data_IF_068145863267
#
_entry.id   IF_068145863267
#
_cell.length_a   1.000
_cell.length_b   1.000
_cell.length_c   1.000
_cell.angle_alpha   90.00
_cell.angle_beta   90.00
_cell.angle_gamma   90.00
#
_symmetry.space_group_name_H-M   'P 1'
#
loop_
_entity.id
_entity.type
_entity.pdbx_description
1 polymer ?
#
# COMPACT_ATOMS: atom_id res chain seq x y z
N UNK A 1 4.82 -2.89 8.52
CA UNK A 1 4.84 -3.05 9.25
C UNK A 1 3.30 -4.01 10.00
N UNK A 2 2.34 -3.05 10.08
CA UNK A 2 0.51 -3.91 10.35
C UNK A 2 0.65 -5.21 9.98
N UNK A 3 1.83 -5.71 8.68
CA UNK A 3 1.79 -7.19 8.33
C UNK A 3 2.50 -8.25 9.15
N UNK A 4 3.65 -7.54 9.76
CA UNK A 4 4.72 -8.06 10.90
C UNK A 4 3.94 -8.56 11.76
N UNK A 5 3.18 -7.66 12.78
CA UNK A 5 2.15 -8.10 13.31
C UNK A 5 0.82 -9.07 12.77
N UNK A 6 0.60 -8.70 11.65
CA UNK A 6 -0.54 -9.63 11.24
C UNK A 6 -0.09 -11.19 11.06
N UNK A 7 1.20 -11.43 10.33
CA UNK A 7 1.57 -13.10 10.06
C UNK A 7 2.12 -13.26 11.11
N UNK A 8 2.18 -12.88 12.19
CA UNK A 8 2.27 -13.49 13.50
C UNK A 8 1.26 -13.99 14.28
N UNK A 9 0.02 -13.01 14.03
CA UNK A 9 -1.68 -13.12 14.62
C UNK A 9 -2.11 -13.99 13.86
N UNK A 10 -1.34 -14.47 12.14
CA UNK A 10 -2.13 -15.60 11.96
C UNK A 10 -2.20 -16.81 12.25
N UNK A 11 -1.09 -16.99 13.27
CA UNK A 11 -0.74 -18.40 13.76
C UNK A 11 -1.79 -18.86 14.83
N UNK A 12 -2.06 -19.89 14.99
CA UNK A 12 -3.52 -20.30 15.07
C UNK A 12 -3.75 -20.23 16.69
N UNK A 13 -2.56 -20.03 17.62
CA UNK A 13 -2.03 -19.27 18.59
C UNK A 13 -2.92 -18.18 19.18
N UNK A 14 -3.15 -17.04 18.14
CA UNK A 14 -3.62 -15.90 18.25
C UNK A 14 -4.87 -15.54 17.80
N UNK A 15 -5.70 -16.52 17.68
CA UNK A 15 -7.07 -15.98 16.76
C UNK A 15 -8.12 -15.59 17.90
N UNK A 16 -8.35 -15.49 18.81
CA UNK A 16 -8.91 -15.14 20.06
C UNK A 16 -9.50 -14.33 20.84
N UNK A 17 -8.61 -13.60 20.67
CA UNK A 17 -8.83 -12.34 21.52
C UNK A 17 -8.40 -10.65 21.26
N UNK A 18 -7.07 -10.67 20.30
CA UNK A 18 -6.50 -9.98 20.81
C UNK A 18 -5.41 -9.30 19.16
N UNK A 19 -6.17 -9.32 18.80
CA UNK A 19 -5.24 -8.78 17.28
C UNK A 19 -5.05 -7.17 17.73
N UNK A 20 -6.38 -6.40 18.50
CA UNK A 20 -6.08 -5.24 18.95
C UNK A 20 -5.35 -5.26 19.46
N UNK A 21 -5.31 -5.59 20.84
CA UNK A 21 -4.67 -5.70 22.06
C UNK A 21 -3.26 -6.13 21.89
N UNK A 22 -2.94 -6.57 20.85
CA UNK A 22 -1.11 -7.51 20.92
C UNK A 22 -0.81 -6.10 19.89
N UNK A 23 -1.82 -5.53 18.45
CA UNK A 23 -1.10 -4.30 18.01
C UNK A 23 -0.98 -2.87 18.67
N UNK A 24 -1.77 -2.73 19.76
CA UNK A 24 -1.71 -1.40 20.37
C UNK A 24 -0.81 -1.17 21.27
N UNK A 25 -0.12 -2.88 22.39
CA UNK A 25 0.97 -2.93 23.16
C UNK A 25 2.25 -2.85 22.26
N UNK A 26 2.62 -3.25 21.16
CA UNK A 26 3.51 -2.95 20.34
C UNK A 26 3.57 -1.54 19.75
N UNK A 27 2.08 -0.80 19.57
CA UNK A 27 2.45 -0.13 18.47
C UNK A 27 3.53 1.40 18.90
N UNK A 28 3.82 1.81 20.20
CA UNK A 28 4.50 2.27 20.44
C UNK A 28 6.51 2.05 20.13
N UNK A 29 6.33 1.02 20.40
CA UNK A 29 7.53 0.22 19.65
C UNK A 29 7.56 0.39 18.08
N UNK A 30 7.25 0.13 17.86
CA UNK A 30 7.23 0.20 16.12
C UNK A 30 7.10 1.64 15.69
N UNK A 31 6.41 2.66 16.07
CA UNK A 31 6.49 3.61 15.87
C UNK A 31 7.93 4.90 16.08
N UNK A 32 7.97 3.77 17.24
CA UNK A 32 9.93 4.59 17.36
C UNK A 32 10.71 4.11 16.24
N UNK A 33 10.52 2.75 15.76
CA UNK A 33 11.36 2.10 14.78
C UNK A 33 10.98 2.39 13.45
N UNK A 34 9.96 3.09 13.28
CA UNK A 34 9.58 3.68 11.84
C UNK A 34 10.45 5.39 12.11
N UNK A 35 10.39 5.73 12.87
CA UNK A 35 11.59 7.31 12.81
C UNK A 35 12.73 7.42 12.11
N UNK A 36 13.78 6.09 12.16
CA UNK A 36 15.38 6.08 11.42
C UNK A 36 14.45 6.02 10.04
N UNK A 37 13.57 5.48 9.31
CA UNK A 37 12.95 5.39 8.11
C UNK A 37 12.79 6.97 7.31
N UNK A 38 11.44 7.57 8.03
CA UNK A 38 12.09 9.23 7.78
C UNK A 38 12.85 9.73 7.53
N UNK A 39 14.21 9.72 8.43
CA UNK A 39 15.05 10.16 8.45
C UNK A 39 16.03 9.78 6.78
N UNK A 40 15.87 8.54 6.61
CA UNK A 40 16.54 7.85 5.54
C UNK A 40 15.80 8.75 4.26
N UNK A 41 14.79 9.12 3.94
CA UNK A 41 14.40 10.04 3.00
C UNK A 41 13.97 11.20 3.19
N UNK A 42 14.09 11.50 4.38
CA UNK A 42 14.41 13.06 4.26
C UNK A 42 15.91 13.82 3.90
N UNK A 43 16.76 13.23 4.59
CA UNK A 43 18.02 13.50 4.33
C UNK A 43 18.55 13.28 2.89
N UNK A 44 18.00 12.69 1.81
CA UNK A 44 18.54 12.57 0.67
C UNK A 44 18.34 13.69 0.07
N UNK A 45 16.31 13.85 0.15
CA UNK A 45 16.09 14.97 -0.15
C UNK A 45 16.30 16.49 0.13
N UNK A 46 16.59 16.12 1.28
CA UNK A 46 17.03 17.48 1.99
C UNK A 46 18.47 18.43 1.11
N UNK A 47 19.14 17.26 0.88
CA UNK A 47 20.43 17.67 0.22
C UNK A 47 20.46 17.66 -1.30
N UNK A 48 19.57 17.33 -2.14
CA UNK A 48 19.47 17.32 -3.40
C UNK A 48 18.44 18.76 -3.62
N UNK A 49 17.68 19.19 -2.79
CA UNK A 49 16.82 20.02 -2.36
C UNK A 49 17.17 22.17 -2.08
N UNK A 50 18.37 21.46 -1.44
CA UNK A 50 19.10 22.22 -1.01
C UNK A 50 17.67 23.31 0.62
N UNK A 51 17.34 22.27 1.03
CA UNK A 51 16.57 22.77 2.06
C UNK A 51 16.96 23.48 3.86
N UNK A 52 16.56 24.50 3.81
CA UNK A 52 16.83 24.92 5.36
C UNK A 52 16.53 23.83 6.14
N UNK A 53 17.46 24.18 7.62
CA UNK A 53 17.30 23.20 8.81
C UNK A 53 15.74 23.57 9.23
N UNK A 54 15.05 24.22 8.89
CA UNK A 54 13.89 24.56 9.07
C UNK A 54 12.60 23.88 8.32
N UNK A 55 12.80 23.97 7.23
CA UNK A 55 11.84 23.15 6.00
C UNK A 55 12.46 21.77 6.39
N UNK A 56 13.65 21.27 6.52
CA UNK A 56 14.30 19.74 6.97
C UNK A 56 13.19 19.28 8.37
N UNK A 57 13.16 19.70 8.93
CA UNK A 57 12.46 20.26 10.86
C UNK A 57 10.91 19.54 10.40
N UNK A 58 10.40 20.56 9.67
CA UNK A 58 9.09 20.48 8.93
C UNK A 58 8.67 19.39 8.56
N UNK A 59 9.07 18.73 7.65
CA UNK A 59 9.36 17.72 6.83
C UNK A 59 8.98 16.48 7.36
N UNK A 60 10.78 16.62 8.52
CA UNK A 60 10.64 15.22 9.25
C UNK A 60 9.57 14.98 10.23
N UNK A 61 8.95 16.23 11.21
CA UNK A 61 7.97 16.57 12.23
C UNK A 61 6.81 15.64 11.06
N UNK A 62 6.25 16.26 10.10
CA UNK A 62 5.12 15.96 9.38
C UNK A 62 5.16 14.65 8.82
N UNK A 63 6.27 13.96 8.43
CA UNK A 63 6.55 12.92 8.11
C UNK A 63 6.28 11.86 9.69
N UNK A 64 6.54 11.94 10.24
CA UNK A 64 6.58 11.19 11.86
C UNK A 64 5.16 11.12 12.64
N UNK A 65 4.45 12.54 11.71
CA UNK A 65 2.80 12.31 12.24
C UNK A 65 1.96 11.67 11.20
N UNK A 66 2.72 11.59 10.26
CA UNK A 66 1.65 10.92 9.08
C UNK A 66 1.86 9.66 9.30
N UNK A 67 3.18 9.27 9.75
CA UNK A 67 3.07 7.85 9.68
C UNK A 67 2.64 7.21 11.10
N UNK A 68 2.57 8.04 12.21
CA UNK A 68 1.46 8.03 13.63
C UNK A 68 0.13 7.46 13.02
N UNK A 69 -0.60 8.71 12.37
CA UNK A 69 -2.05 8.51 11.35
C UNK A 69 -1.94 7.26 10.77
N UNK A 70 -1.11 7.41 10.16
CA UNK A 70 -1.09 5.88 9.23
C UNK A 70 -1.09 4.59 10.02
N UNK A 71 -0.29 4.46 11.30
CA UNK A 71 -0.54 3.21 11.92
C UNK A 71 -1.55 2.89 12.71
N UNK A 72 -2.10 4.36 13.51
CA UNK A 72 -3.59 4.00 14.39
C UNK A 72 -4.16 3.68 13.35
N UNK A 73 -4.95 4.20 12.17
CA UNK A 73 -5.29 3.85 11.07
C UNK A 73 -5.43 1.96 10.95
N UNK A 74 -4.79 1.68 11.48
CA UNK A 74 -4.76 -0.03 11.67
C UNK A 74 -5.43 -0.15 12.44
N UNK A 75 -5.93 0.41 13.72
CA UNK A 75 -6.76 -0.12 14.69
C UNK A 75 -8.21 -0.10 14.25
N UNK A 76 -9.06 0.97 13.41
CA UNK A 76 -10.22 0.81 13.00
C UNK A 76 -10.34 -0.27 11.92
N UNK A 77 -9.28 -0.59 11.03
CA UNK A 77 -9.37 -1.65 10.00
C UNK A 77 -9.52 -2.92 10.65
N UNK A 78 -8.76 -3.39 12.01
CA UNK A 78 -8.97 -4.27 12.67
C UNK A 78 -9.81 -4.43 13.49
N UNK A 79 -10.04 -3.45 14.12
CA UNK A 79 -11.49 -3.75 14.30
C UNK A 79 -12.86 -3.35 13.59
N UNK A 80 -13.12 -3.71 12.29
CA UNK A 80 -13.43 -3.75 11.07
C UNK A 80 -14.71 -2.63 11.64
N UNK A 81 -13.88 -1.43 11.88
CA UNK A 81 -15.35 -0.27 12.19
C UNK A 81 -14.77 0.99 10.88
N UNK A 82 -15.65 0.88 10.59
CA UNK A 82 -15.25 1.92 8.92
C UNK A 82 -15.78 3.38 9.47
N UNK A 83 -16.61 3.41 10.58
CA UNK A 83 -17.00 5.14 10.90
C UNK A 83 -15.70 5.38 11.12
N UNK A 84 -15.54 5.08 12.33
CA UNK A 84 -14.34 5.93 13.11
C UNK A 84 -13.48 5.93 12.02
N UNK A 85 -12.79 5.11 10.79
CA UNK A 85 -11.44 5.48 9.93
C UNK A 85 -11.83 6.71 9.31
N UNK A 86 -13.36 6.18 8.72
CA UNK A 86 -13.79 7.89 8.20
C UNK A 86 -13.86 9.08 8.97
N UNK A 87 -14.68 8.75 9.90
CA UNK A 87 -14.21 10.18 10.96
C UNK A 87 -12.99 10.52 11.06
N UNK A 88 -11.80 9.90 11.15
CA UNK A 88 -10.63 10.16 11.13
C UNK A 88 -10.30 11.11 9.89
N UNK A 89 -10.30 10.38 8.84
CA UNK A 89 -9.61 10.77 7.78
C UNK A 89 -10.76 12.22 7.42
N UNK A 90 -11.95 12.37 7.78
CA UNK A 90 -12.85 13.53 7.84
C UNK A 90 -11.92 14.89 8.47
N UNK A 91 -11.66 14.17 9.32
CA UNK A 91 -11.21 15.52 10.49
C UNK A 91 -10.34 15.60 10.13
N UNK A 92 -8.87 15.18 9.25
CA UNK A 92 -7.75 15.10 8.84
C UNK A 92 -8.02 16.14 7.33
N UNK A 93 -9.10 15.84 6.62
CA UNK A 93 -9.44 16.37 5.52
C UNK A 93 -9.87 18.12 5.96
N UNK A 94 -10.90 18.45 7.13
CA UNK A 94 -11.19 19.07 7.13
C UNK A 94 -10.29 19.79 7.94
N UNK A 95 -9.08 19.87 8.75
CA UNK A 95 -8.05 20.37 9.08
C UNK A 95 -7.29 20.97 8.42
N UNK A 96 -7.34 20.25 7.26
CA UNK A 96 -6.46 20.60 5.85
C UNK A 96 -6.92 21.60 5.28
N UNK A 97 -8.12 21.99 5.10
CA UNK A 97 -8.84 22.55 3.81
C UNK A 97 -9.22 23.91 4.92
N UNK A 98 -9.35 23.45 6.33
CA UNK A 98 -9.74 24.89 7.06
C UNK A 98 -8.42 25.73 7.49
N UNK A 99 -7.78 24.92 7.93
CA UNK A 99 -6.32 25.22 8.49
C UNK A 99 -5.24 25.04 7.51
N UNK A 100 -5.22 25.30 6.68
CA UNK A 100 -3.54 25.09 5.30
C UNK A 100 -2.54 25.83 5.80
N UNK A 101 -2.23 27.02 6.40
CA UNK A 101 -1.32 27.27 7.08
C UNK A 101 -0.63 26.21 8.48
N UNK A 102 -1.69 25.70 8.66
CA UNK A 102 -1.18 24.95 10.08
C UNK A 102 -0.62 23.59 9.35
N UNK A 103 0.32 23.10 8.75
CA UNK A 103 0.22 21.94 8.28
C UNK A 103 0.65 20.57 9.27
N UNK A 104 0.93 20.90 10.15
CA UNK A 104 0.86 19.46 11.19
C UNK A 104 -0.31 19.78 12.21
N UNK A 105 -1.48 20.40 11.60
CA UNK A 105 -2.69 20.21 11.95
C UNK A 105 -3.68 18.82 12.01
N UNK A 106 -3.46 18.63 10.10
CA UNK A 106 -4.24 17.99 9.81
C UNK A 106 -4.30 15.98 10.35
N UNK A 107 -2.36 15.70 10.22
CA UNK A 107 -2.41 13.79 11.12
C UNK A 107 -2.38 14.49 12.40
N UNK A 108 -2.22 15.46 13.25
CA UNK A 108 -2.25 15.66 14.51
C UNK A 108 -3.99 15.78 14.83
N UNK A 109 -5.29 15.72 14.24
CA UNK A 109 -6.37 16.14 14.49
C UNK A 109 -7.04 14.42 13.88
N UNK A 110 -6.86 13.79 12.85
CA UNK A 110 -6.60 12.65 12.54
C UNK A 110 -6.24 11.45 13.51
N UNK A 111 -5.20 12.13 14.29
CA UNK A 111 -4.91 10.97 14.95
C UNK A 111 -5.10 11.17 16.50
N UNK A 112 -5.41 12.11 16.91
CA UNK A 112 -6.34 11.99 17.91
C UNK A 112 -7.48 11.84 17.81
N UNK A 113 -8.63 11.82 16.77
CA UNK A 113 -9.78 11.09 16.73
C UNK A 113 -9.59 9.52 16.77
N UNK A 114 -8.31 8.91 16.42
CA UNK A 114 -8.24 7.52 16.37
C UNK A 114 -7.49 7.35 18.16
N UNK A 115 -6.99 8.25 18.64
CA UNK A 115 -6.81 7.87 19.75
C UNK A 115 -7.60 7.62 20.90
N UNK A 116 -8.16 8.61 20.52
CA UNK A 116 -9.50 9.01 21.74
C UNK A 116 -10.33 7.68 21.37
N UNK A 117 -10.61 7.35 20.30
CA UNK A 117 -11.65 6.33 19.99
C UNK A 117 -11.12 4.78 20.85
N UNK A 118 -10.05 4.71 21.12
CA UNK A 118 -9.19 3.45 21.90
C UNK A 118 -10.30 3.42 23.42
N UNK A 119 -10.13 4.82 23.84
CA UNK A 119 -10.93 4.88 25.25
C UNK A 119 -10.23 4.38 26.13
N UNK A 120 -10.24 3.18 26.72
CA UNK A 120 -9.71 2.24 27.85
C UNK A 120 -8.56 1.85 27.50
N UNK A 121 -8.44 1.21 26.12
CA UNK A 121 -7.41 0.58 25.47
C UNK A 121 -6.01 1.87 25.48
N UNK A 122 -6.75 2.59 25.69
CA UNK A 122 -5.35 3.95 25.30
C UNK A 122 -4.08 3.42 26.19
N UNK A 123 -4.25 2.87 27.62
CA UNK A 123 -3.47 2.37 28.44
C UNK A 123 -2.18 1.64 27.66
N UNK A 124 -2.66 0.19 26.53
CA UNK A 124 -1.85 -0.54 26.05
C UNK A 124 -0.92 0.51 24.97
N UNK A 125 -1.27 1.55 24.79
CA UNK A 125 -0.30 1.96 23.96
C UNK A 125 1.08 2.72 24.37
N UNK A 126 1.29 2.60 25.63
CA UNK A 126 2.10 2.71 26.38
C UNK A 126 2.93 2.23 27.52
N UNK A 127 2.46 0.48 26.09
CA UNK A 127 3.23 -0.69 26.88
C UNK A 127 4.39 -0.80 26.05
N UNK A 128 5.44 -1.15 26.27
CA UNK A 128 6.69 -0.80 25.13
C UNK A 128 6.94 -3.16 25.51
N UNK A 129 6.34 -3.37 24.17
CA UNK A 129 6.65 -4.66 23.87
C UNK A 129 8.06 -5.24 22.78
N UNK A 130 8.76 -5.75 22.86
CA UNK A 130 10.28 -5.58 22.31
C UNK A 130 10.01 -6.89 20.80
N UNK A 131 9.77 -6.62 19.23
CA UNK A 131 9.28 -7.19 18.18
C UNK A 131 11.19 -7.31 17.95
N UNK A 132 11.75 -8.27 17.29
CA UNK A 132 12.86 -8.58 16.69
C UNK A 132 12.96 -7.35 15.37
N UNK A 133 14.13 -6.96 15.79
CA UNK A 133 14.48 -5.93 14.91
C UNK A 133 14.43 -6.31 13.13
N UNK A 134 15.15 -8.08 13.10
CA UNK A 134 15.00 -8.61 11.91
C UNK A 134 13.52 -9.02 10.99
N UNK A 135 12.72 -8.63 12.16
CA UNK A 135 11.27 -9.49 11.53
C UNK A 135 10.75 -7.75 11.24
N UNK A 136 10.53 -6.30 11.66
CA UNK A 136 10.83 -5.09 11.89
C UNK A 136 11.33 -4.65 10.18
N UNK A 137 12.87 -4.68 10.33
CA UNK A 137 13.03 -4.63 9.12
C UNK A 137 12.74 -5.30 7.81
N UNK A 138 13.13 -6.83 7.70
CA UNK A 138 11.83 -7.44 6.71
C UNK A 138 10.79 -7.04 6.45
N UNK A 139 10.16 -6.48 6.73
CA UNK A 139 8.17 -6.30 6.77
C UNK A 139 8.70 -4.74 6.35
N UNK A 140 9.42 -3.96 6.59
CA UNK A 140 9.79 -2.83 6.38
C UNK A 140 9.75 -2.49 5.39
N UNK A 141 11.11 -3.59 4.78
CA UNK A 141 11.14 -3.39 3.28
C UNK A 141 10.43 -3.58 2.49
N UNK A 142 9.87 -4.88 2.98
CA UNK A 142 8.81 -5.30 1.88
C UNK A 142 7.56 -4.46 1.55
N UNK A 143 7.53 -3.97 2.79
CA UNK A 143 6.08 -2.52 3.01
C UNK A 143 6.47 -1.45 1.71
N UNK A 144 8.02 -0.65 2.06
CA UNK A 144 8.74 -0.04 1.03
C UNK A 144 8.74 -0.27 -0.28
N UNK A 145 8.94 -1.94 -0.82
CA UNK A 145 8.63 -1.86 -2.11
C UNK A 145 7.71 -1.63 -3.07
N UNK A 146 6.37 -2.49 -2.09
CA UNK A 146 5.11 -2.76 -2.49
C UNK A 146 4.26 -1.43 -2.59
N UNK A 147 4.57 -0.40 -1.73
CA UNK A 147 4.22 0.77 -1.02
C UNK A 147 4.89 1.75 -2.05
N UNK A 148 5.78 1.47 -3.05
CA UNK A 148 6.47 2.43 -3.95
C UNK A 148 5.61 2.16 -5.41
N UNK A 149 5.35 0.81 -5.39
CA UNK A 149 3.92 0.76 -6.63
C UNK A 149 3.54 1.91 -7.34
N UNK A 150 2.59 2.53 -6.56
CA UNK A 150 1.73 3.81 -6.67
C UNK A 150 2.40 5.08 -6.02
N UNK A 151 3.44 5.12 -5.24
CA UNK A 151 4.01 6.81 -5.16
C UNK A 151 5.41 6.94 -5.00
N UNK A 152 5.94 6.01 -5.82
CA UNK A 152 7.50 6.59 -5.80
C UNK A 152 7.87 7.50 -6.91
N UNK A 153 6.74 7.34 -8.73
CA UNK A 153 6.99 8.06 -9.63
C UNK A 153 7.13 9.78 -9.03
N UNK A 154 5.54 9.62 -8.26
CA UNK A 154 5.36 11.46 -7.77
C UNK A 154 6.62 11.84 -6.98
N UNK A 155 7.41 11.22 -6.13
CA UNK A 155 8.78 11.72 -5.59
C UNK A 155 9.77 11.69 -6.51
N UNK A 156 9.85 10.67 -7.42
CA UNK A 156 11.11 10.97 -7.86
C UNK A 156 10.55 11.97 -8.95
N UNK A 157 9.20 12.16 -10.23
CA UNK A 157 9.42 13.58 -10.36
C UNK A 157 9.27 14.51 -9.56
N UNK A 158 9.04 14.85 -8.92
CA UNK A 158 9.33 15.74 -7.60
C UNK A 158 10.72 16.18 -7.22
N UNK A 159 11.88 15.08 -7.20
CA UNK A 159 13.23 15.39 -6.93
C UNK A 159 13.36 15.88 -8.61
N UNK A 160 13.22 15.44 -9.86
CA UNK A 160 13.94 15.59 -10.83
C UNK A 160 13.52 16.77 -11.07
N UNK A 161 12.22 17.40 -11.15
CA UNK A 161 12.07 18.69 -11.60
C UNK A 161 12.19 19.73 -10.39
N UNK A 162 13.00 19.68 -9.26
CA UNK A 162 13.52 20.37 -8.34
C UNK A 162 12.33 20.93 -7.36
N UNK A 163 11.39 20.07 -7.79
CA UNK A 163 9.52 20.65 -6.29
C UNK A 163 8.86 21.47 -7.73
N UNK A 164 8.79 21.75 -9.16
CA UNK A 164 8.39 22.10 -10.43
C UNK A 164 7.04 21.25 -10.78
N UNK A 165 6.23 21.33 -10.33
CA UNK A 165 5.37 20.31 -10.87
C UNK A 165 4.32 20.66 -10.43
N UNK A 166 3.32 20.56 -11.04
CA UNK A 166 1.83 20.51 -11.07
C UNK A 166 0.96 19.41 -10.64
N UNK A 167 1.47 19.68 -9.24
CA UNK A 167 0.68 18.98 -8.31
C UNK A 167 -1.10 18.37 -8.57
N UNK A 168 -1.91 19.63 -8.73
CA UNK A 168 -3.07 19.15 -9.35
C UNK A 168 -3.16 18.21 -9.97
N UNK A 169 -2.43 18.15 -11.38
CA UNK A 169 -2.79 17.60 -12.35
C UNK A 169 -2.31 16.16 -11.75
N UNK A 170 -1.12 15.73 -11.11
CA UNK A 170 -0.86 14.62 -10.83
C UNK A 170 -1.62 14.33 -10.00
N UNK A 171 -1.61 14.47 -8.52
CA UNK A 171 -2.47 14.06 -7.68
C UNK A 171 -4.23 13.53 -7.65
N UNK A 172 -4.79 14.61 -8.94
CA UNK A 172 -5.92 14.20 -9.72
C UNK A 172 -6.35 12.70 -10.44
N UNK A 173 -4.49 12.71 -11.07
CA UNK A 173 -4.78 11.57 -11.91
C UNK A 173 -4.36 10.32 -11.10
N UNK A 174 -3.96 10.19 -10.24
CA UNK A 174 -4.24 9.46 -8.42
C UNK A 174 -5.41 9.11 -8.36
N UNK A 175 -6.35 9.51 -8.17
CA UNK A 175 -7.82 9.53 -7.91
C UNK A 175 -8.24 8.22 -7.54
N UNK A 176 -8.59 7.78 -9.89
CA UNK A 176 -9.14 6.07 -9.88
C UNK A 176 -8.13 5.51 -9.57
N UNK A 177 -6.76 5.64 -9.12
CA UNK A 177 -5.76 4.58 -8.76
C UNK A 177 -6.31 4.09 -7.08
N UNK A 178 -6.61 5.60 -6.32
CA UNK A 178 -6.94 5.33 -4.94
C UNK A 178 -7.97 4.36 -4.99
N UNK A 179 -9.47 5.25 -5.72
CA UNK A 179 -10.78 4.38 -5.68
C UNK A 179 -10.40 2.92 -5.84
N UNK A 180 -9.76 2.20 -6.94
CA UNK A 180 -9.54 0.70 -7.29
C UNK A 180 -8.86 0.18 -6.02
N UNK A 181 -7.96 0.45 -5.91
CA UNK A 181 -7.02 0.00 -4.65
C UNK A 181 -7.73 -0.25 -3.68
N UNK A 182 -8.61 1.11 -2.91
CA UNK A 182 -9.15 1.22 -1.76
C UNK A 182 -10.56 -0.15 -1.87
N UNK A 183 -11.11 -0.37 -2.67
CA UNK A 183 -12.33 -1.09 -3.61
C UNK A 183 -11.46 -2.46 -2.77
N UNK A 184 -10.46 -3.00 -3.58
CA UNK A 184 -10.19 -4.17 -3.58
C UNK A 184 -10.04 -4.18 -1.94
N UNK A 185 -9.17 -3.85 -0.78
CA UNK A 185 -9.14 -3.75 0.02
C UNK A 185 -10.19 -3.89 0.98
N UNK A 186 -11.15 -3.02 0.27
CA UNK A 186 -12.36 -2.93 1.66
C UNK A 186 -13.69 -4.06 1.10
N UNK A 187 -13.40 -4.40 -0.16
CA UNK A 187 -14.60 -5.43 -0.38
C UNK A 187 -13.91 -7.04 -0.79
N UNK A 188 -12.75 -6.64 -2.01
CA UNK A 188 -12.56 -8.18 -2.80
C UNK A 188 -11.13 -8.75 -1.64
N UNK A 189 -10.34 -8.68 -0.82
CA UNK A 189 -9.25 -8.41 -0.45
C UNK A 189 -9.92 -9.77 0.96
N UNK A 190 -10.72 -9.56 1.39
CA UNK A 190 -10.83 -10.53 2.38
C UNK A 190 -11.82 -12.14 1.87
N UNK A 191 -12.77 -11.33 1.19
CA UNK A 191 -13.10 -12.82 -0.25
C UNK A 191 -11.93 -13.74 -0.45
N UNK A 192 -10.49 -13.42 -1.08
CA UNK A 192 -9.92 -13.38 -1.51
C UNK A 192 -9.04 -14.46 -0.20
N UNK A 193 -8.79 -13.68 1.20
CA UNK A 193 -8.15 -14.48 2.31
C UNK A 193 -8.93 -14.96 2.88
N UNK A 194 -10.47 -15.36 2.74
CA UNK A 194 -11.33 -16.24 3.19
C UNK A 194 -11.11 -17.30 1.90
N UNK A 195 -10.97 -17.63 1.49
CA UNK A 195 -10.43 -18.33 0.16
C UNK A 195 -9.38 -19.19 0.37
N UNK A 196 -8.44 -18.12 0.45
CA UNK A 196 -6.81 -18.69 0.83
C UNK A 196 -6.93 -19.96 2.39
N UNK A 197 -7.68 -19.45 3.36
CA UNK A 197 -7.51 -19.89 4.99
C UNK A 197 -8.67 -21.26 4.61
N UNK A 198 -9.52 -21.22 3.41
CA UNK A 198 -9.96 -22.26 3.92
C UNK A 198 -9.62 -23.36 2.79
N UNK A 199 -8.54 -23.12 2.10
CA UNK A 199 -8.17 -23.82 1.24
C UNK A 199 -6.87 -24.83 2.45
N UNK A 200 -6.48 -23.52 3.46
CA UNK A 200 -5.46 -24.00 4.52
C UNK A 200 -6.49 -25.34 5.33
N UNK A 201 -7.54 -24.78 5.80
CA UNK A 201 -8.22 -26.05 6.60
C UNK A 201 -8.90 -27.31 5.85
N UNK A 202 -9.11 -27.63 4.76
CA UNK A 202 -9.37 -28.39 3.98
C UNK A 202 -8.43 -29.36 3.40
N UNK A 203 -6.73 -28.97 3.59
CA UNK A 203 -6.09 -29.82 3.39
C UNK A 203 -5.46 -31.44 4.17
N UNK A 204 -6.42 -31.40 5.16
CA UNK A 204 -5.79 -32.62 5.96
C UNK A 204 -7.19 -32.95 6.10
N UNK A 205 -8.42 -32.67 5.41
CA UNK A 205 -9.88 -32.95 5.56
C UNK A 205 -10.50 -33.69 4.35
N UNK A 206 -9.64 -32.96 3.09
CA UNK A 206 -10.15 -33.54 1.80
C UNK A 206 -9.20 -34.48 0.86
N UNK A 207 -10.14 -35.49 -0.08
CA UNK A 207 -8.98 -36.19 -0.46
C UNK A 207 -8.72 -34.93 -2.00
N UNK A 208 -7.54 -35.30 -2.95
CA UNK A 208 -7.10 -34.19 -3.21
C UNK A 208 -8.13 -33.53 -4.53
N UNK A 209 -8.78 -34.86 -4.81
CA UNK A 209 -9.81 -34.30 -6.20
C UNK A 209 -10.88 -32.82 -5.24
N UNK A 210 -11.23 -33.05 -4.38
CA UNK A 210 -11.74 -32.41 -3.52
C UNK A 210 -10.82 -30.98 -2.82
N UNK A 211 -9.79 -31.02 -2.70
CA UNK A 211 -8.96 -29.85 -2.54
C UNK A 211 -8.80 -29.53 -4.23
N UNK A 212 -8.66 -29.91 -5.32
CA UNK A 212 -8.13 -29.32 -6.41
C UNK A 212 -9.76 -28.54 -7.20
N UNK A 213 -10.93 -29.39 -6.61
CA UNK A 213 -12.06 -28.35 -7.02
C UNK A 213 -12.36 -26.84 -5.94
N UNK A 214 -12.01 -27.07 -4.84
CA UNK A 214 -11.81 -25.51 -4.27
C UNK A 214 -10.77 -24.93 -4.41
N UNK A 215 -9.62 -25.43 -5.00
CA UNK A 215 -8.04 -24.35 -5.48
C UNK A 215 -8.83 -23.44 -6.73
N UNK A 216 -9.96 -24.20 -7.48
CA UNK A 216 -10.31 -23.36 -8.70
C UNK A 216 -11.52 -22.87 -8.37
N UNK A 217 -12.12 -22.53 -7.19
CA UNK A 217 -12.66 -21.73 -6.87
C UNK A 217 -11.96 -20.43 -6.28
N UNK A 218 -10.79 -20.60 -5.47
CA UNK A 218 -10.01 -19.74 -4.65
C UNK A 218 -9.30 -18.48 -6.10
N UNK A 219 -8.82 -19.71 -7.19
CA UNK A 219 -8.40 -18.77 -8.34
C UNK A 219 -9.61 -18.06 -9.26
N UNK A 220 -10.63 -18.62 -9.23
CA UNK A 220 -11.63 -17.62 -9.66
C UNK A 220 -12.45 -16.31 -8.82
N UNK A 221 -11.67 -16.55 -7.37
CA UNK A 221 -12.14 -15.58 -6.75
C UNK A 221 -10.97 -14.60 -6.71
N UNK A 222 -9.89 -14.92 -6.73
CA UNK A 222 -8.54 -13.72 -7.28
C UNK A 222 -8.60 -13.02 -8.37
N UNK A 223 -9.07 -14.20 -9.74
CA UNK A 223 -9.28 -13.20 -11.12
C UNK A 223 -10.31 -12.16 -10.90
N UNK A 224 -11.42 -12.54 -9.84
CA UNK A 224 -12.56 -11.22 -10.24
C UNK A 224 -12.25 -10.32 -9.36
N UNK A 225 -11.57 -10.37 -8.52
CA UNK A 225 -10.85 -9.64 -7.93
C UNK A 225 -10.31 -8.84 -8.30
N UNK A 226 -9.41 -9.14 -9.41
CA UNK A 226 -8.42 -8.25 -9.76
C UNK A 226 -9.11 -7.65 -10.80
N UNK A 227 -9.95 -8.60 -11.68
CA UNK A 227 -11.15 -7.79 -12.64
C UNK A 227 -11.40 -6.58 -12.29
N UNK A 228 -12.56 -7.19 -11.35
CA UNK A 228 -13.78 -5.99 -10.75
C UNK A 228 -12.39 -4.30 -10.26
N UNK A 229 -11.23 -4.94 -9.34
CA UNK A 229 -10.69 -3.67 -9.42
C UNK A 229 -10.39 -3.02 -10.42
N UNK A 230 -10.00 -3.19 -11.49
CA UNK A 230 -9.52 -2.69 -12.78
C UNK A 230 -10.51 -2.18 -13.47
N UNK A 231 -11.84 -3.12 -13.44
CA UNK A 231 -12.80 -2.01 -13.65
C UNK A 231 -13.16 -0.88 -12.76
N UNK A 232 -13.20 -0.62 -11.90
CA UNK A 232 -13.68 0.38 -11.01
C UNK A 232 -12.65 1.17 -11.50
N UNK A 233 -11.53 1.02 -11.96
CA UNK A 233 -10.50 2.09 -11.77
C UNK A 233 -10.98 2.76 -13.16
N UNK A 234 -11.15 1.92 -14.34
CA UNK A 234 -11.75 1.81 -15.72
C UNK A 234 -12.95 3.05 -15.65
N UNK A 235 -13.60 2.80 -15.12
CA UNK A 235 -14.46 3.59 -14.49
C UNK A 235 -14.25 4.63 -14.52
N UNK A 236 -13.70 5.15 -13.09
CA UNK A 236 -13.49 5.76 -12.36
C UNK A 236 -11.97 7.07 -12.97
N UNK A 237 -11.22 6.47 -13.97
CA UNK A 237 -10.75 6.96 -14.82
C UNK A 237 -11.41 7.96 -15.61
N UNK A 238 -12.08 7.27 -16.36
CA UNK A 238 -13.26 8.14 -17.70
C UNK A 238 -13.63 8.82 -16.72
N UNK A 239 -14.37 9.11 -15.62
CA UNK A 239 -14.63 10.31 -15.17
C UNK A 239 -13.65 11.26 -14.73
N UNK A 240 -12.94 10.46 -14.31
CA UNK A 240 -11.91 11.98 -13.56
C UNK A 240 -10.68 12.90 -15.34
N UNK A 241 -10.66 11.81 -16.37
CA UNK A 241 -10.23 12.18 -17.08
C UNK A 241 -11.33 13.11 -18.35
N UNK A 242 -12.71 12.99 -17.93
CA UNK A 242 -13.60 14.06 -18.70
C UNK A 242 -13.21 15.24 -17.44
N UNK A 243 -13.38 15.19 -16.58
CA UNK A 243 -12.89 16.53 -15.42
C UNK A 243 -12.04 17.31 -15.87
N UNK A 244 -10.76 16.43 -16.12
CA UNK A 244 -9.82 17.09 -16.27
C UNK A 244 -9.61 17.84 -17.73
N UNK A 245 -10.10 16.86 -18.74
CA UNK A 245 -10.19 17.77 -20.09
C UNK A 245 -10.92 19.07 -20.15
N UNK A 246 -12.31 19.42 -18.97
CA UNK A 246 -13.16 20.06 -18.65
C UNK A 246 -12.43 21.77 -18.20
N UNK A 247 -11.81 21.27 -16.36
CA UNK A 247 -10.98 22.19 -15.82
C UNK A 247 -9.74 21.91 -16.02
N UNK A 248 -8.74 21.42 -16.43
CA UNK A 248 -7.33 21.22 -16.83
C UNK A 248 -6.90 21.42 -18.14
N UNK A 249 -7.52 21.89 -18.89
CA UNK A 249 -7.21 21.59 -20.95
C UNK A 249 -5.41 22.15 -20.63
N UNK A 250 -4.78 22.93 -20.22
CA UNK A 250 -3.53 22.78 -20.59
C UNK A 250 -2.74 21.68 -19.77
N UNK A 251 -3.10 21.08 -18.77
CA UNK A 251 -1.87 20.34 -18.31
C UNK A 251 -2.87 18.79 -18.23
N UNK A 252 -3.58 18.73 -19.55
CA UNK A 252 -4.23 17.31 -19.55
C UNK A 252 -3.04 15.99 -20.41
N UNK A 253 -2.12 16.39 -20.97
CA UNK A 253 -1.41 15.61 -21.75
C UNK A 253 -0.58 15.09 -20.57
N UNK A 254 0.08 15.70 -19.57
CA UNK A 254 0.43 15.57 -18.26
C UNK A 254 -0.71 14.29 -17.51
N UNK A 255 -1.73 14.98 -17.15
CA UNK A 255 -2.66 14.30 -16.95
C UNK A 255 -3.42 13.09 -16.94
N UNK A 256 -3.42 13.03 -18.63
CA UNK A 256 -3.46 10.79 -18.85
C UNK A 256 -2.55 10.52 -19.40
N UNK A 257 -1.28 11.14 -19.55
CA UNK A 257 -0.10 10.35 -19.22
C UNK A 257 -0.22 9.87 -17.27
N UNK A 258 -0.51 10.34 -16.55
CA UNK A 258 -0.52 10.01 -15.58
C UNK A 258 -1.69 8.92 -15.09
N UNK A 259 -2.85 9.04 -16.00
CA UNK A 259 -3.94 8.09 -15.39
C UNK A 259 -3.48 6.52 -16.35
N UNK A 260 -2.84 6.91 -17.52
CA UNK A 260 -2.13 5.57 -17.84
C UNK A 260 -1.57 4.93 -16.88
N UNK A 261 -0.03 5.32 -16.30
CA UNK A 261 0.89 5.17 -15.50
C UNK A 261 -0.18 4.68 -14.34
N UNK A 262 -0.56 5.68 -13.88
CA UNK A 262 -1.46 4.57 -12.73
C UNK A 262 -2.36 3.44 -12.79
N UNK A 263 -3.28 3.12 -13.94
CA UNK A 263 -3.84 2.03 -14.47
C UNK A 263 -2.75 1.02 -14.33
N UNK A 264 -1.43 0.92 -14.73
CA UNK A 264 -0.49 0.23 -14.83
C UNK A 264 0.30 -0.20 -13.57
N UNK A 265 0.37 1.01 -12.94
CA UNK A 265 0.88 0.94 -11.04
C UNK A 265 -0.25 -0.21 -10.46
N UNK A 266 -1.69 0.10 -11.00
CA UNK A 266 -2.41 -0.59 -9.87
C UNK A 266 -2.85 -1.94 -10.45
N UNK A 267 -2.60 -2.27 -11.87
CA UNK A 267 -2.38 -3.72 -12.44
C UNK A 267 -1.51 -4.19 -11.86
N UNK A 268 -0.54 -3.48 -11.62
CA UNK A 268 1.28 -4.56 -11.15
C UNK A 268 0.76 -4.60 -9.45
N UNK A 269 0.43 -3.88 -8.74
CA UNK A 269 0.16 -3.80 -7.43
C UNK A 269 -0.81 -4.90 -7.02
N UNK A 270 -1.61 -4.99 -7.71
CA UNK A 270 -2.86 -6.17 -7.64
C UNK A 270 -2.26 -7.33 -7.76
N UNK A 271 -1.58 -7.68 -8.65
CA UNK A 271 -1.19 -8.93 -9.50
C UNK A 271 0.29 -9.56 -8.18
N UNK A 272 0.57 -8.17 -7.99
CA UNK A 272 2.03 -8.33 -6.70
C UNK A 272 1.22 -8.95 -5.45
N UNK A 273 -0.01 -8.15 -5.16
CA UNK A 273 -0.46 -8.69 -3.84
C UNK A 273 -1.28 -9.90 -3.68
N UNK A 274 -1.78 -10.68 -5.20
CA UNK A 274 -2.05 -11.48 -5.31
C UNK A 274 -0.92 -13.06 -5.18
N UNK A 275 -0.08 -12.70 -6.26
CA UNK A 275 1.78 -13.50 -5.85
C UNK A 275 1.93 -13.76 -3.73
N UNK A 276 1.83 -12.67 -3.85
CA UNK A 276 2.11 -12.61 -2.20
C UNK A 276 1.46 -13.49 -1.01
N UNK A 277 0.15 -13.39 -1.54
CA UNK A 277 -0.28 -14.78 -1.12
C UNK A 277 -0.42 -16.32 -1.40
N UNK A 278 0.11 -16.19 -2.17
CA UNK A 278 1.08 -17.71 -2.57
C UNK A 278 2.73 -17.48 -2.04
N UNK A 279 2.76 -16.53 -0.95
CA UNK A 279 4.16 -16.61 -0.29
C UNK A 279 5.32 -16.53 -0.93
N UNK A 280 5.00 -16.06 -2.31
CA UNK A 280 6.75 -15.44 -3.08
C UNK A 280 7.14 -14.49 -2.82
N UNK A 281 7.69 -14.54 -1.39
CA UNK A 281 8.19 -12.99 -0.96
C UNK A 281 9.64 -12.81 -1.80
N UNK A 282 10.19 -13.37 -2.08
CA UNK A 282 11.52 -13.31 -2.97
C UNK A 282 10.86 -12.70 -4.26
N UNK A 283 10.05 -13.12 -4.97
CA UNK A 283 9.85 -12.87 -6.26
C UNK A 283 8.63 -11.42 -6.37
N UNK A 284 8.15 -11.35 -5.28
CA UNK A 284 7.45 -9.82 -5.07
C UNK A 284 8.53 -8.76 -4.78
N UNK A 285 9.33 -8.79 -3.91
CA UNK A 285 10.03 -8.20 -4.19
C UNK A 285 11.17 -7.69 -4.84
N UNK A 286 11.21 -8.92 -5.71
CA UNK A 286 12.28 -8.56 -7.33
C UNK A 286 11.46 -7.68 -8.26
N UNK A 287 10.08 -7.83 -8.13
CA UNK A 287 9.33 -7.32 -8.96
C UNK A 287 8.86 -5.82 -8.81
N UNK A 288 9.08 -5.98 -7.81
CA UNK A 288 8.55 -4.53 -7.03
C UNK A 288 10.10 -3.33 -7.03
N UNK A 289 11.19 -4.05 -6.90
CA UNK A 289 12.58 -3.94 -6.98
C UNK A 289 12.42 -3.00 -8.40
N UNK A 290 12.19 -4.22 -9.55
CA UNK A 290 12.31 -4.05 -10.69
C UNK A 290 11.25 -2.59 -11.28
N UNK A 291 10.51 -2.72 -10.71
CA UNK A 291 9.44 -1.23 -10.78
C UNK A 291 9.97 0.38 -10.57
N UNK A 292 11.12 -0.10 -9.59
CA UNK A 292 11.84 1.09 -8.88
C UNK A 292 13.07 1.46 -9.63
N UNK A 293 13.58 0.35 -10.31
CA UNK A 293 14.34 0.59 -11.14
C UNK A 293 14.26 0.92 -12.67
N UNK A 294 12.98 0.62 -12.94
CA UNK A 294 12.38 1.01 -14.41
C UNK A 294 12.15 3.10 -14.17
N UNK A 295 11.48 3.51 -12.81
CA UNK A 295 11.05 4.43 -12.50
C UNK A 295 12.47 5.42 -12.35
N UNK A 296 13.50 5.16 -11.39
CA UNK A 296 15.08 5.83 -11.79
C UNK A 296 15.98 6.29 -12.92
N UNK A 297 15.42 4.96 -13.99
CA UNK A 297 16.08 4.87 -15.02
C UNK A 297 15.45 5.81 -16.14
N UNK A 298 13.99 5.88 -15.86
CA UNK A 298 13.08 6.51 -16.79
C UNK A 298 13.27 7.93 -16.30
N UNK A 299 13.16 8.37 -15.10
CA UNK A 299 13.25 10.18 -14.78
C UNK A 299 15.01 10.74 -14.91
N UNK A 300 15.84 9.51 -14.44
CA UNK A 300 17.50 10.05 -14.54
C UNK A 300 17.45 10.14 -16.80
N UNK A 301 17.20 9.43 -17.36
CA UNK A 301 17.14 9.40 -19.18
C UNK A 301 16.17 10.80 -19.44
N UNK A 302 15.10 10.82 -18.86
CA UNK A 302 14.08 12.11 -19.40
C UNK A 302 13.57 12.68 -17.85
N UNK A 303 14.33 13.76 -17.31
CA UNK A 303 14.43 13.88 -15.86
C UNK A 303 12.81 15.45 -16.18
N UNK A 304 11.68 15.02 -16.62
CA UNK A 304 10.89 15.69 -16.74
C UNK A 304 9.77 14.97 -16.98
N UNK A 305 8.51 15.81 -17.23
CA UNK A 305 7.04 14.75 -17.52
C UNK A 305 6.84 14.14 -18.58
N UNK A 306 8.14 14.02 -19.57
CA UNK A 306 8.45 13.16 -20.67
C UNK A 306 8.98 11.48 -20.05
N UNK A 307 9.61 11.24 -18.87
CA UNK A 307 9.84 10.18 -18.23
C UNK A 307 8.66 9.59 -18.17
N UNK A 308 7.46 9.64 -18.27
CA UNK A 308 6.36 9.09 -18.04
C UNK A 308 6.18 8.30 -19.21
N UNK A 309 6.69 8.32 -20.49
CA UNK A 309 6.65 7.88 -21.40
C UNK A 309 7.33 6.41 -21.42
N UNK A 310 8.36 6.35 -21.49
CA UNK A 310 9.42 5.37 -20.86
C UNK A 310 8.33 4.27 -19.73
N UNK A 311 8.33 4.86 -18.75
CA UNK A 311 7.73 4.36 -17.63
C UNK A 311 6.19 3.40 -18.12
N UNK A 312 5.49 4.25 -19.00
CA UNK A 312 4.62 3.59 -19.67
C UNK A 312 4.65 2.11 -20.42
N UNK A 313 5.86 1.83 -21.08
CA UNK A 313 6.52 0.79 -22.41
C UNK A 313 6.84 0.00 -21.03
N UNK A 314 7.80 0.58 -20.11
CA UNK A 314 7.95 -0.71 -19.67
C UNK A 314 7.51 -0.85 -18.13
N UNK A 315 6.65 -0.13 -17.28
CA UNK A 315 5.56 -0.95 -16.56
C UNK A 315 4.34 -1.94 -17.22
N UNK A 316 4.18 -1.77 -18.47
CA UNK A 316 3.59 -2.42 -20.09
C UNK A 316 4.38 -3.89 -19.58
N UNK A 317 5.24 -4.00 -19.89
CA UNK A 317 6.08 -4.82 -20.12
C UNK A 317 6.47 -5.49 -18.64
N UNK A 318 6.43 -5.29 -17.35
CA UNK A 318 6.57 -5.70 -16.03
C UNK A 318 4.81 -6.35 -15.89
N UNK A 319 3.70 -5.53 -15.99
CA UNK A 319 2.77 -5.99 -15.98
C UNK A 319 1.99 -7.09 -16.32
N UNK A 320 3.20 -7.38 -17.99
CA UNK A 320 2.83 -8.53 -18.48
C UNK A 320 3.70 -9.86 -17.42
N UNK A 321 5.03 -9.64 -17.14
CA UNK A 321 5.51 -10.14 -16.34
C UNK A 321 5.07 -10.75 -14.98
N UNK A 322 4.95 -9.88 -14.01
CA UNK A 322 3.34 -10.04 -13.16
C UNK A 322 2.27 -10.93 -13.46
N UNK A 323 1.51 -10.67 -14.49
CA UNK A 323 0.72 -11.44 -14.69
C UNK A 323 1.14 -13.54 -15.42
N UNK A 324 2.28 -13.40 -15.57
CA UNK A 324 2.60 -14.61 -15.94
C UNK A 324 3.44 -15.23 -14.72
N UNK A 325 3.68 -14.60 -13.99
CA UNK A 325 4.35 -14.76 -12.18
C UNK A 325 2.58 -15.35 -11.78
N UNK A 326 2.14 -14.56 -12.03
CA UNK A 326 0.54 -14.71 -11.31
C UNK A 326 -0.15 -15.76 -11.30
N UNK A 327 -0.13 -15.78 -12.83
CA UNK A 327 -0.31 -17.51 -13.91
C UNK A 327 0.05 -18.73 -13.17
N UNK A 328 1.57 -18.41 -13.38
CA UNK A 328 1.88 -20.02 -12.45
C UNK A 328 2.07 -19.98 -11.23
N UNK A 329 1.88 -19.10 -10.27
CA UNK A 329 1.65 -19.64 -8.98
C UNK A 329 0.31 -19.32 -8.67
N UNK A 330 -0.88 -19.38 -9.34
CA UNK A 330 -2.47 -19.73 -8.74
C UNK A 330 -2.86 -21.02 -10.05
N UNK A 331 -1.76 -21.66 -10.74
CA UNK A 331 -2.12 -22.34 -11.04
C UNK A 331 -2.44 -24.19 -10.73
N UNK A 332 -1.82 -23.72 -9.47
CA UNK A 332 -2.26 -24.81 -8.72
C UNK A 332 -1.66 -24.35 -7.18
N UNK A 333 -3.01 -23.53 -6.93
CA UNK A 333 -2.86 -23.11 -5.84
C UNK A 333 -2.38 -24.35 -4.21
N UNK A 334 -3.29 -25.22 -4.50
CA UNK A 334 -3.27 -26.35 -3.72
C UNK A 334 -1.51 -26.85 -3.49
N UNK A 335 -1.18 -26.91 -4.50
CA UNK A 335 0.40 -27.46 -4.52
C UNK A 335 1.02 -26.33 -4.20
N UNK A 336 1.37 -24.98 -4.41
CA UNK A 336 1.66 -24.03 -4.31
C UNK A 336 1.92 -23.92 -2.85
N UNK A 337 0.87 -23.56 -1.88
CA UNK A 337 0.59 -23.26 -0.64
C UNK A 337 0.97 -24.64 0.07
N UNK A 338 0.75 -26.23 -0.57
CA UNK A 338 0.91 -27.53 0.40
C UNK A 338 2.49 -27.82 0.96
N UNK A 339 3.35 -27.52 -0.57
CA UNK A 339 4.66 -27.53 -0.83
C UNK A 339 5.45 -26.51 0.02
N UNK A 340 4.72 -25.13 0.50
CA UNK A 340 5.39 -24.46 1.27
C UNK A 340 5.45 -24.54 2.51
N UNK A 341 3.70 -25.02 2.75
CA UNK A 341 4.22 -25.68 4.34
C UNK A 341 4.37 -26.91 4.78
N UNK A 342 4.98 -27.62 3.93
CA UNK A 342 5.86 -28.52 4.23
C UNK A 342 7.09 -28.65 4.11
N UNK A 343 7.92 -27.10 3.43
CA UNK A 343 9.09 -26.72 3.28
C UNK A 343 9.32 -25.90 4.63
N UNK A 344 8.63 -25.62 5.09
CA UNK A 344 8.98 -24.42 6.25
C UNK A 344 8.98 -25.13 8.01
N UNK A 345 9.07 -26.91 7.80
CA UNK A 345 9.71 -27.33 9.29
C UNK A 345 11.10 -27.30 9.20
#
# INVERSE_FOLDING_TARGET
EARAVRARMSEPQFQDITDLTAFTRNWLYLFFMTMPLVLLFAIPVALVLHWSPTAFGAFFVLGVLNIAFAQLLVIPNLAKNRIIWFIAWLGYTLALYCYPVIWFLPPLVGSLILLVSLGKDLVHLLHFARIPLKDIALDALRGFFTGSIIWADKYMLFLVTGGEINVVAIYLSLIPCVIAYNYFFVVEADRVNASIQHLWTIFDRLPYKGVQEESSKALSTSNRAIRNSLLIYIASAIVTGILMFIFLPQSYPLALSGLVVAFLFVAVALLIYQIEYMTMYVTVQLLSAAHLVLLFISFMILPNETGYLPIIAGEAVLAFACYRVYRQAWAAPEYSLFWRRALAW
#
